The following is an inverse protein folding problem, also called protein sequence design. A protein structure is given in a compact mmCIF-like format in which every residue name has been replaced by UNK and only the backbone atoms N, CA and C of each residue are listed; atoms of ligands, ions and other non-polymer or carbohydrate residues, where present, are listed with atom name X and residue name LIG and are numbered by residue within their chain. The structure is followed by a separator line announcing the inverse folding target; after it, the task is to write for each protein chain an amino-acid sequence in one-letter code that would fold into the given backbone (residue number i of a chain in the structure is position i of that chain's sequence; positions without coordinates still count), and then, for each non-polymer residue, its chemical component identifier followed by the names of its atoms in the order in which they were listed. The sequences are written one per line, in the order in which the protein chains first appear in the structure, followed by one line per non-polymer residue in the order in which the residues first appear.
data_IF_782492883784
#
_entry.id   IF_782492883784
#
_cell.length_a   1.000
_cell.length_b   1.000
_cell.length_c   1.000
_cell.angle_alpha   90.00
_cell.angle_beta   90.00
_cell.angle_gamma   90.00
#
_symmetry.space_group_name_H-M   'P 1'
#
loop_
_entity.id
_entity.type
_entity.pdbx_description
1 polymer ?
#
# COMPACT_ATOMS: atom_id res chain seq x y z
N UNK A 1 9.13 55.14 18.47
CA UNK A 1 8.30 54.13 19.06
C UNK A 1 8.96 52.85 17.85
N UNK A 2 9.69 51.87 18.59
CA UNK A 2 10.17 50.57 17.79
C UNK A 2 9.35 49.50 17.68
N UNK A 3 9.22 49.04 16.91
CA UNK A 3 8.34 47.82 16.45
C UNK A 3 9.21 46.51 17.27
N UNK A 4 8.57 45.81 18.22
CA UNK A 4 8.84 44.48 18.50
C UNK A 4 8.64 42.88 17.13
N UNK A 5 9.55 42.15 17.12
CA UNK A 5 9.16 41.65 15.79
C UNK A 5 7.96 40.55 16.59
N UNK A 6 7.34 40.40 15.72
CA UNK A 6 6.41 38.86 16.04
C UNK A 6 6.98 37.56 16.17
N UNK A 7 6.70 37.30 17.46
CA UNK A 7 7.59 36.04 17.96
C UNK A 7 7.01 34.61 16.67
N UNK A 8 7.76 33.88 16.78
CA UNK A 8 7.93 32.86 15.65
C UNK A 8 7.18 32.05 17.01
N UNK A 9 6.23 31.48 16.22
CA UNK A 9 5.25 30.36 16.80
C UNK A 9 6.48 29.09 16.87
N UNK A 10 6.66 28.50 17.89
CA UNK A 10 7.75 27.26 18.34
C UNK A 10 6.50 26.64 17.92
N UNK A 11 7.00 25.56 16.75
CA UNK A 11 6.43 24.42 16.68
C UNK A 11 6.39 23.16 17.65
N UNK A 12 5.72 23.02 18.61
CA UNK A 12 5.60 21.96 19.29
C UNK A 12 6.50 21.04 18.95
N UNK A 13 7.73 20.93 19.20
CA UNK A 13 8.78 19.68 19.12
C UNK A 13 7.93 18.46 19.19
N UNK A 14 7.70 17.17 18.14
CA UNK A 14 6.75 16.64 17.83
C UNK A 14 7.62 15.70 19.22
N UNK A 15 7.05 14.79 20.26
CA UNK A 15 7.47 13.91 21.25
C UNK A 15 8.07 12.81 20.18
N UNK A 16 9.43 12.11 20.26
CA UNK A 16 9.99 11.12 19.82
C UNK A 16 9.10 10.12 20.31
N UNK A 17 8.44 9.22 19.50
CA UNK A 17 7.84 7.59 19.46
C UNK A 17 8.87 6.56 19.39
N UNK A 18 9.52 5.66 20.04
CA UNK A 18 9.94 3.98 19.66
C UNK A 18 8.76 3.28 19.22
N UNK A 19 8.81 2.90 17.66
CA UNK A 19 8.13 2.23 17.15
C UNK A 19 8.73 0.78 16.69
N UNK A 20 7.88 0.00 17.57
CA UNK A 20 8.48 -1.92 16.81
C UNK A 20 6.97 -1.91 15.49
N UNK A 21 7.96 -1.59 14.48
CA UNK A 21 7.01 -2.33 13.01
C UNK A 21 7.22 -3.60 12.92
N UNK A 22 6.47 -4.48 13.07
CA UNK A 22 6.31 -5.93 12.91
C UNK A 22 5.37 -6.90 11.38
N UNK A 23 6.73 -6.88 10.34
CA UNK A 23 6.32 -7.90 9.19
C UNK A 23 6.89 -9.17 9.20
N UNK A 24 6.50 -10.04 9.51
CA UNK A 24 7.20 -11.17 9.46
C UNK A 24 6.81 -11.75 8.52
N UNK A 25 6.71 -11.45 6.83
CA UNK A 25 6.57 -12.14 5.90
C UNK A 25 7.37 -11.68 4.46
N UNK A 26 7.54 -10.35 4.67
CA UNK A 26 7.70 -8.81 3.87
C UNK A 26 8.75 -8.12 4.63
N UNK A 27 9.91 -8.31 4.29
CA UNK A 27 11.56 -7.61 4.58
C UNK A 27 11.52 -6.26 3.69
N UNK A 28 11.92 -5.16 4.95
CA UNK A 28 11.64 -4.09 3.99
C UNK A 28 12.91 -3.97 3.37
N UNK A 29 14.08 -5.03 3.49
CA UNK A 29 15.13 -4.72 2.87
C UNK A 29 15.07 -5.87 0.95
N UNK A 30 14.23 -6.33 0.84
CA UNK A 30 14.17 -6.62 -0.08
C UNK A 30 13.45 -5.47 -1.21
N UNK A 31 14.14 -5.32 -2.09
CA UNK A 31 14.26 -4.48 -3.25
C UNK A 31 13.06 -4.90 -4.05
N UNK A 32 11.91 -4.37 -4.75
CA UNK A 32 10.93 -4.39 -5.06
C UNK A 32 10.79 -5.44 -6.41
N UNK A 33 10.30 -6.72 -5.82
CA UNK A 33 10.16 -7.73 -6.97
C UNK A 33 9.91 -8.95 -5.83
N UNK A 34 8.60 -9.75 -6.31
CA UNK A 34 8.10 -10.95 -5.85
C UNK A 34 6.69 -10.86 -4.75
N UNK A 35 6.03 -11.81 -3.92
CA UNK A 35 4.96 -11.97 -3.08
C UNK A 35 5.10 -10.58 -2.29
N UNK A 36 5.95 -10.48 -2.01
CA UNK A 36 5.91 -9.06 -0.78
C UNK A 36 6.28 -7.50 -0.93
N UNK A 37 6.24 -7.43 -2.42
CA UNK A 37 7.00 -6.51 -3.14
C UNK A 37 6.03 -5.29 -2.03
N UNK A 38 4.36 -4.61 -2.72
CA UNK A 38 4.09 -4.12 -1.90
C UNK A 38 3.66 -3.34 -0.68
N UNK A 39 3.99 -4.90 0.27
CA UNK A 39 3.97 -4.73 2.27
C UNK A 39 5.09 -3.78 1.91
N UNK A 40 6.55 -4.77 1.45
CA UNK A 40 7.95 -4.24 1.67
C UNK A 40 8.04 -3.17 1.66
N UNK A 41 7.78 -2.73 0.37
CA UNK A 41 7.64 -1.22 0.09
C UNK A 41 6.76 -0.20 1.19
N UNK A 42 5.55 -0.32 1.58
CA UNK A 42 4.87 0.05 2.09
C UNK A 42 5.60 -0.02 4.24
N UNK A 43 5.76 -0.90 4.31
CA UNK A 43 7.12 -0.70 5.64
C UNK A 43 8.00 -0.19 5.39
N UNK A 44 9.13 -0.32 4.25
CA UNK A 44 10.06 0.70 4.30
C UNK A 44 9.73 2.06 4.52
N UNK A 45 9.13 2.52 3.66
CA UNK A 45 8.62 4.24 3.21
C UNK A 45 7.82 4.37 4.17
N UNK A 46 7.19 3.91 5.28
CA UNK A 46 6.67 4.47 6.24
C UNK A 46 7.61 4.38 7.38
N UNK A 47 8.66 3.46 7.60
CA UNK A 47 9.50 3.15 8.36
C UNK A 47 10.88 4.53 8.18
N UNK A 48 10.84 4.48 7.55
CA UNK A 48 12.00 5.96 6.37
C UNK A 48 11.16 7.46 6.97
N UNK A 49 9.85 7.51 6.43
CA UNK A 49 9.12 8.74 6.67
C UNK A 49 8.77 8.79 8.39
N UNK A 50 8.82 8.17 8.95
CA UNK A 50 8.87 8.42 10.38
C UNK A 50 10.20 8.52 11.39
N UNK A 51 11.12 8.01 10.70
CA UNK A 51 12.55 8.44 11.24
C UNK A 51 12.98 9.91 10.43
N UNK A 52 12.87 10.02 9.66
CA UNK A 52 12.64 11.70 8.93
C UNK A 52 12.10 12.91 10.02
N UNK A 53 11.11 12.00 10.42
CA UNK A 53 10.19 12.97 11.32
C UNK A 53 10.65 12.82 13.00
N UNK A 54 12.26 12.16 13.20
CA UNK A 54 12.27 12.45 14.40
C UNK A 54 12.29 10.84 15.15
N UNK A 55 11.21 10.00 15.07
CA UNK A 55 11.14 9.09 15.28
C UNK A 55 12.46 7.89 15.28
N UNK A 56 12.24 6.88 16.29
CA UNK A 56 12.89 5.76 16.49
C UNK A 56 12.24 4.44 15.49
N UNK A 57 12.83 3.55 14.84
CA UNK A 57 11.69 2.79 14.22
C UNK A 57 12.72 1.42 14.20
N UNK A 58 12.72 0.36 14.61
CA UNK A 58 12.81 -0.89 14.45
C UNK A 58 11.84 -1.98 14.04
N UNK A 59 12.22 -2.37 12.68
CA UNK A 59 11.61 -3.13 12.25
C UNK A 59 11.81 -4.92 12.35
N UNK A 60 10.98 -5.71 13.19
CA UNK A 60 11.22 -7.22 12.96
C UNK A 60 10.46 -7.82 12.00
N UNK A 61 11.00 -8.53 11.22
CA UNK A 61 10.97 -9.64 10.03
C UNK A 61 11.72 -10.85 10.57
N UNK A 62 10.97 -11.76 9.74
CA UNK A 62 11.26 -13.54 10.06
C UNK A 62 12.48 -13.16 9.52
N UNK A 63 13.56 -14.02 10.10
CA UNK A 63 14.91 -14.98 8.76
C UNK A 63 14.25 -15.59 8.02
N UNK A 64 14.85 -15.51 6.86
CA UNK A 64 13.84 -16.70 5.70
C UNK A 64 15.44 -17.28 4.89
N UNK A 65 16.44 -16.77 5.55
CA UNK A 65 17.80 -16.81 4.63
C UNK A 65 19.07 -16.92 5.81
N UNK A 66 19.55 -17.96 5.99
CA UNK A 66 20.81 -18.59 7.00
C UNK A 66 21.30 -17.70 7.25
N UNK A 67 22.05 -17.07 6.07
CA UNK A 67 22.98 -15.79 5.58
C UNK A 67 22.66 -14.49 5.96
N UNK A 68 21.36 -14.09 5.95
CA UNK A 68 20.91 -12.70 6.94
C UNK A 68 21.86 -12.57 8.66
N UNK A 69 22.47 -11.40 8.69
CA UNK A 69 22.52 -10.97 10.02
C UNK A 69 21.48 -11.02 11.25
N UNK A 70 21.74 -10.91 11.88
CA UNK A 70 20.68 -10.91 12.97
C UNK A 70 19.77 -9.43 12.86
N UNK A 71 21.23 -8.21 12.74
CA UNK A 71 20.57 -6.62 12.49
C UNK A 71 20.75 -5.74 11.35
N UNK A 72 20.39 -5.35 11.07
CA UNK A 72 20.71 -4.69 9.59
C UNK A 72 20.15 -2.85 10.48
N UNK A 73 21.17 -2.12 9.94
CA UNK A 73 20.93 -0.45 10.58
C UNK A 73 20.94 -0.01 8.69
N UNK A 74 19.59 0.90 8.55
CA UNK A 74 19.34 1.35 6.94
C UNK A 74 20.17 2.51 7.04
N UNK A 75 20.34 2.25 5.34
CA UNK A 75 20.51 4.20 5.12
C UNK A 75 20.17 5.13 5.57
N UNK A 76 18.34 5.01 5.32
CA UNK A 76 17.36 5.21 5.93
C UNK A 76 17.16 5.73 7.69
N UNK A 77 18.04 5.11 8.32
CA UNK A 77 18.36 5.14 10.11
C UNK A 77 17.24 4.41 10.81
N UNK A 78 16.76 3.65 9.84
CA UNK A 78 15.59 2.50 10.82
C UNK A 78 16.50 1.29 11.12
N UNK A 79 16.74 0.49 11.96
CA UNK A 79 17.03 -0.83 12.27
C UNK A 79 15.92 -2.08 11.51
N UNK A 80 16.35 -3.28 11.14
CA UNK A 80 15.69 -4.38 10.67
C UNK A 80 16.39 -5.62 11.50
N UNK A 81 15.69 -6.09 12.33
CA UNK A 81 15.78 -7.77 13.25
C UNK A 81 15.20 -8.51 12.43
N UNK A 82 16.23 -9.49 12.22
CA UNK A 82 15.97 -10.69 11.27
C UNK A 82 15.37 -11.82 12.89
N UNK A 83 14.24 -12.03 12.90
CA UNK A 83 14.17 -13.13 14.34
C UNK A 83 14.07 -14.44 13.75
N UNK A 84 14.54 -15.21 14.28
CA UNK A 84 15.31 -16.66 14.01
C UNK A 84 13.66 -17.40 14.47
N UNK A 85 12.16 -17.62 13.84
CA UNK A 85 11.13 -17.67 14.09
C UNK A 85 10.90 -19.00 12.52
N UNK A 86 11.11 -20.51 12.99
CA UNK A 86 11.23 -21.73 12.38
C UNK A 86 12.08 -21.45 11.23
N UNK A 87 12.28 -22.54 10.05
CA UNK A 87 13.43 -22.25 9.24
C UNK A 87 13.62 -21.03 8.36
N UNK A 88 15.17 -21.30 8.16
CA UNK A 88 15.64 -19.64 7.28
C UNK A 88 15.29 -20.06 6.13
N UNK A 89 14.10 -20.16 5.55
CA UNK A 89 13.71 -20.16 4.13
C UNK A 89 12.06 -19.65 3.93
N UNK A 90 11.71 -19.07 2.67
CA UNK A 90 10.82 -18.33 2.16
C UNK A 90 9.72 -19.97 2.92
N UNK A 91 8.57 -18.85 3.22
CA UNK A 91 7.71 -19.91 4.11
C UNK A 91 6.19 -18.90 3.48
N UNK A 92 5.07 -20.13 3.13
CA UNK A 92 3.97 -19.55 2.10
C UNK A 92 2.90 -19.10 3.57
N UNK A 93 1.97 -17.72 3.42
CA UNK A 93 1.20 -17.85 4.68
C UNK A 93 0.38 -18.60 5.96
N UNK A 94 0.39 -20.25 5.13
CA UNK A 94 -0.37 -21.52 6.05
C UNK A 94 1.05 -21.73 6.73
N UNK A 95 2.36 -21.82 6.26
CA UNK A 95 3.15 -21.99 7.04
C UNK A 95 4.46 -20.90 7.86
N UNK A 96 3.40 -19.56 7.91
CA UNK A 96 3.86 -19.24 8.74
C UNK A 96 3.01 -18.98 10.15
N UNK A 97 1.36 -19.08 10.03
CA UNK A 97 1.25 -19.26 11.19
C UNK A 97 1.52 -19.90 12.01
N UNK A 98 2.36 -21.64 12.03
CA UNK A 98 3.22 -21.95 13.51
C UNK A 98 4.23 -21.59 14.00
N UNK A 99 4.99 -20.78 12.92
CA UNK A 99 6.21 -20.12 13.53
C UNK A 99 5.65 -18.92 14.52
N UNK A 100 4.29 -18.34 14.56
CA UNK A 100 4.33 -17.04 14.92
C UNK A 100 4.02 -17.16 16.31
N UNK A 101 3.70 -18.16 17.32
CA UNK A 101 4.39 -18.24 18.36
C UNK A 101 5.85 -17.98 18.99
N UNK A 102 6.55 -18.84 18.06
CA UNK A 102 8.40 -18.70 18.42
C UNK A 102 8.61 -17.31 18.17
N UNK A 103 8.05 -16.44 17.30
CA UNK A 103 7.70 -14.70 16.49
C UNK A 103 7.83 -14.12 17.82
N UNK A 104 6.55 -14.66 18.43
CA UNK A 104 6.28 -13.45 19.82
C UNK A 104 6.89 -13.58 20.78
N UNK A 105 7.52 -15.27 20.86
CA UNK A 105 8.33 -15.46 22.00
C UNK A 105 9.89 -14.07 22.42
N UNK A 106 10.21 -14.26 20.51
CA UNK A 106 11.88 -13.54 20.97
C UNK A 106 10.83 -12.29 21.10
N UNK A 107 9.68 -11.83 20.80
CA UNK A 107 9.96 -10.05 20.54
C UNK A 107 9.66 -9.69 21.86
N UNK A 108 9.07 -10.97 22.74
CA UNK A 108 8.06 -10.47 24.10
C UNK A 108 9.47 -10.75 25.09
N UNK A 109 10.71 -11.68 24.82
CA UNK A 109 12.46 -11.70 25.40
C UNK A 109 13.14 -9.96 25.38
N UNK A 110 12.60 -9.74 23.83
CA UNK A 110 13.29 -8.27 23.73
C UNK A 110 12.86 -7.41 24.02
N UNK A 111 11.47 -7.01 24.25
CA UNK A 111 10.60 -5.84 24.54
C UNK A 111 11.00 -5.89 26.36
N UNK A 112 11.20 -7.40 26.86
CA UNK A 112 11.38 -7.13 28.55
C UNK A 112 12.08 -6.16 28.82
N UNK A 113 13.03 -5.63 28.20
CA UNK A 113 14.09 -5.11 28.93
C UNK A 113 14.37 -3.33 28.61
N UNK A 114 13.32 -2.80 28.23
CA UNK A 114 13.54 -1.82 27.33
C UNK A 114 12.42 -1.34 26.07
N UNK A 115 11.28 -2.02 26.12
CA UNK A 115 10.69 -2.02 24.78
C UNK A 115 10.05 -1.03 24.23
N UNK A 116 9.23 -0.99 22.83
CA UNK A 116 8.74 0.24 22.13
C UNK A 116 7.82 0.55 22.85
N UNK A 117 7.15 2.30 22.32
CA UNK A 117 6.81 2.51 22.80
C UNK A 117 5.04 2.62 22.57
N UNK A 118 4.98 1.98 21.46
CA UNK A 118 4.10 1.46 20.27
C UNK A 118 4.41 0.22 19.61
N UNK A 119 3.79 -0.96 18.90
CA UNK A 119 3.81 -2.26 18.49
C UNK A 119 2.50 -2.35 17.04
N UNK A 120 3.65 -1.76 15.83
CA UNK A 120 2.53 -1.65 14.60
C UNK A 120 2.79 -3.27 13.91
N UNK A 121 1.95 -3.67 14.05
CA UNK A 121 1.89 -4.68 12.72
C UNK A 121 0.95 -4.69 11.50
N UNK A 122 2.04 -5.40 10.68
CA UNK A 122 1.74 -5.29 9.36
C UNK A 122 1.30 -6.65 8.66
N UNK A 123 0.07 -6.52 7.98
CA UNK A 123 -0.81 -7.98 8.40
C UNK A 123 -0.90 -8.74 9.25
N UNK A 124 -2.01 -10.03 8.79
CA UNK A 124 -2.44 -11.06 10.14
C UNK A 124 -1.91 -11.38 10.62
N UNK A 125 -0.70 -12.34 9.73
CA UNK A 125 0.33 -12.99 11.11
C UNK A 125 0.87 -12.75 11.17
N UNK A 126 1.57 -11.04 11.15
CA UNK A 126 2.52 -10.60 11.98
C UNK A 126 1.23 -10.02 13.31
N UNK A 127 0.37 -9.63 12.75
CA UNK A 127 -0.99 -9.16 14.14
C UNK A 127 -0.80 -10.16 15.50
N UNK A 128 -0.76 -11.85 14.68
CA UNK A 128 -1.06 -12.84 15.83
C UNK A 128 0.87 -12.64 17.06
N UNK A 129 1.56 -12.50 15.83
CA UNK A 129 2.74 -12.50 16.83
C UNK A 129 2.93 -11.49 17.60
N UNK A 130 2.32 -10.02 17.12
CA UNK A 130 2.27 -8.92 18.01
C UNK A 130 1.46 -8.72 18.84
N UNK A 131 0.14 -9.19 18.85
CA UNK A 131 -0.76 -9.49 20.10
C UNK A 131 -0.47 -10.83 20.97
N UNK A 132 -0.18 -11.52 20.68
CA UNK A 132 0.64 -12.57 21.67
C UNK A 132 1.75 -11.63 22.75
N UNK A 133 2.51 -11.35 22.24
CA UNK A 133 3.96 -10.61 22.57
C UNK A 133 3.39 -9.49 23.71
N UNK A 134 2.64 -8.89 23.01
CA UNK A 134 2.04 -7.22 23.74
C UNK A 134 0.98 -7.72 25.45
N UNK A 135 0.65 -8.35 24.59
CA UNK A 135 -0.46 -9.19 26.02
C UNK A 135 0.12 -9.01 27.41
N UNK A 136 1.63 -9.73 27.61
CA UNK A 136 2.45 -10.18 28.29
C UNK A 136 2.85 -8.77 29.11
N UNK A 137 3.18 -7.79 28.07
CA UNK A 137 3.82 -6.50 28.33
C UNK A 137 3.30 -5.12 28.83
N UNK A 138 1.49 -5.90 28.57
CA UNK A 138 0.67 -4.32 28.87
C UNK A 138 0.80 -3.43 27.50
N UNK A 139 1.32 -3.82 26.30
CA UNK A 139 2.14 -2.82 25.14
C UNK A 139 0.89 -2.64 24.17
N UNK A 140 0.60 -1.46 23.86
CA UNK A 140 -0.51 -0.66 23.38
C UNK A 140 0.18 -1.43 21.70
N UNK A 141 -0.98 -1.40 20.68
CA UNK A 141 -0.86 -2.44 19.51
C UNK A 141 -1.92 -1.46 18.54
N UNK A 142 -1.20 -1.41 17.19
CA UNK A 142 -1.56 -0.98 15.97
C UNK A 142 -1.82 -2.16 15.08
N UNK A 143 -2.74 -2.51 14.20
CA UNK A 143 -2.59 -3.19 13.31
C UNK A 143 -3.23 -2.78 12.14
N UNK A 144 -2.39 -3.17 10.76
CA UNK A 144 -3.05 -2.89 9.69
C UNK A 144 -3.12 -4.09 8.30
N UNK A 145 -4.10 -3.71 8.12
CA UNK A 145 -4.01 -5.79 7.84
C UNK A 145 -3.89 -5.86 5.82
N UNK A 146 -3.45 -5.08 5.06
CA UNK A 146 -3.45 -4.86 3.92
C UNK A 146 -4.36 -5.65 2.99
N UNK A 147 -5.49 -5.20 3.57
CA UNK A 147 -6.65 -6.22 2.65
C UNK A 147 -7.39 -7.11 3.91
N UNK A 148 -8.54 -7.58 3.93
CA UNK A 148 -8.58 -8.92 4.27
C UNK A 148 -9.35 -9.81 3.77
N UNK A 149 -8.82 -11.31 4.10
CA UNK A 149 -8.72 -12.41 3.66
C UNK A 149 -10.36 -12.75 2.89
N UNK A 150 -10.47 -13.91 2.19
CA UNK A 150 -11.97 -13.93 1.58
C UNK A 150 -11.70 -15.44 2.32
N UNK A 151 -10.84 -16.39 2.27
CA UNK A 151 -10.87 -17.96 3.10
C UNK A 151 -11.81 -17.79 4.54
N UNK A 152 -12.37 -18.25 4.96
CA UNK A 152 -12.42 -18.63 6.61
C UNK A 152 -11.95 -19.11 7.65
N UNK A 153 -10.69 -19.39 7.10
CA UNK A 153 -9.91 -20.19 8.50
C UNK A 153 -9.14 -18.32 8.73
N UNK A 154 -8.42 -17.71 7.74
CA UNK A 154 -8.20 -16.35 7.57
C UNK A 154 -9.05 -15.40 8.40
N UNK A 155 -10.06 -15.11 8.19
CA UNK A 155 -11.32 -14.30 8.49
C UNK A 155 -11.48 -14.63 9.77
N UNK A 156 -11.48 -15.80 10.37
CA UNK A 156 -12.11 -16.14 11.97
C UNK A 156 -11.12 -15.47 12.83
N UNK A 157 -9.36 -15.28 12.22
CA UNK A 157 -8.41 -15.09 12.81
C UNK A 157 -8.39 -13.38 12.72
N UNK A 158 -8.51 -12.83 11.24
CA UNK A 158 -8.51 -11.49 11.44
C UNK A 158 -9.84 -10.93 12.63
N UNK A 159 -11.25 -11.57 12.80
CA UNK A 159 -12.24 -11.14 13.22
C UNK A 159 -11.49 -10.91 15.01
N UNK A 160 -10.50 -12.38 15.23
CA UNK A 160 -10.41 -12.22 16.44
C UNK A 160 -9.28 -10.44 16.63
N UNK A 161 -8.36 -10.73 15.76
CA UNK A 161 -7.16 -9.57 15.87
C UNK A 161 -7.96 -8.56 15.86
N UNK A 162 -8.79 -7.58 14.98
CA UNK A 162 -9.41 -6.95 15.12
C UNK A 162 -10.20 -6.38 16.24
N UNK A 163 -10.45 -7.42 17.38
CA UNK A 163 -11.59 -6.93 18.46
C UNK A 163 -10.27 -7.24 19.62
N UNK A 164 -9.08 -7.69 19.25
CA UNK A 164 -7.78 -7.20 20.36
C UNK A 164 -6.70 -6.34 20.69
N UNK A 165 -6.38 -6.15 18.84
CA UNK A 165 -5.30 -4.95 19.24
C UNK A 165 -6.61 -3.24 19.44
N UNK A 166 -5.17 -2.97 20.17
CA UNK A 166 -5.56 -1.54 20.56
C UNK A 166 -6.06 -0.53 19.59
N UNK A 167 -5.75 -0.58 18.41
CA UNK A 167 -5.95 0.54 17.44
C UNK A 167 -5.74 -0.52 15.65
N UNK A 168 -6.41 -0.01 15.08
CA UNK A 168 -6.50 -0.53 13.76
C UNK A 168 -6.78 0.55 12.64
N UNK A 169 -5.27 0.48 12.23
CA UNK A 169 -5.47 1.55 10.95
C UNK A 169 -5.64 0.75 9.57
N UNK A 170 -7.39 1.09 9.59
CA UNK A 170 -7.83 0.54 7.98
C UNK A 170 -7.06 1.37 6.86
N UNK A 171 -6.47 1.05 5.87
CA UNK A 171 -6.07 1.17 4.53
C UNK A 171 -7.13 2.14 3.67
N UNK A 172 -8.55 1.88 3.88
CA UNK A 172 -9.68 2.67 3.00
C UNK A 172 -10.49 2.60 4.15
N UNK A 173 -11.60 3.50 2.95
CA UNK A 173 -12.85 3.60 4.75
C UNK A 173 -13.56 2.21 3.94
N UNK A 174 -13.82 1.49 2.55
CA UNK A 174 -14.66 0.22 2.75
C UNK A 174 -13.92 -1.20 3.67
N UNK A 175 -12.30 -1.03 3.46
CA UNK A 175 -11.94 -1.78 4.86
C UNK A 175 -12.40 -1.71 6.24
N UNK A 176 -12.17 -0.05 6.57
CA UNK A 176 -12.85 0.23 8.11
C UNK A 176 -14.07 -0.06 8.02
N UNK A 177 -15.40 0.05 7.36
CA UNK A 177 -16.65 -0.73 7.25
C UNK A 177 -16.51 -1.94 7.33
N UNK A 178 -15.89 -2.66 6.95
CA UNK A 178 -15.81 -4.25 7.13
C UNK A 178 -15.23 -4.66 8.38
N UNK A 179 -14.40 -3.90 8.80
CA UNK A 179 -13.99 -4.36 10.25
C UNK A 179 -14.63 -3.65 11.50
N UNK A 180 -15.77 -2.51 11.35
CA UNK A 180 -16.76 -2.26 12.50
C UNK A 180 -17.89 -3.20 12.14
N UNK A 181 -18.18 -3.95 11.19
CA UNK A 181 -19.44 -4.59 10.56
C UNK A 181 -18.64 -6.39 11.39
N UNK A 182 -17.29 -6.58 11.17
CA UNK A 182 -16.81 -7.54 11.98
C UNK A 182 -16.87 -7.10 13.83
N UNK A 183 -17.47 -6.29 14.13
CA UNK A 183 -17.84 -6.04 15.47
C UNK A 183 -16.73 -4.92 16.14
N UNK A 184 -15.54 -4.37 15.40
CA UNK A 184 -14.71 -3.27 15.90
C UNK A 184 -15.48 -1.96 16.33
N UNK A 185 -14.97 -1.56 17.39
CA UNK A 185 -15.83 -0.30 17.64
C UNK A 185 -15.26 0.85 16.47
N UNK A 186 -15.97 1.78 16.40
CA UNK A 186 -15.13 2.89 14.95
C UNK A 186 -14.37 4.04 15.85
N UNK A 187 -14.58 4.13 17.64
CA UNK A 187 -13.34 5.01 18.06
C UNK A 187 -11.82 4.24 17.53
N UNK A 188 -11.95 3.05 17.25
CA UNK A 188 -10.49 2.40 17.87
C UNK A 188 -10.55 2.35 16.20
N UNK A 189 -10.88 2.49 15.43
CA UNK A 189 -10.53 2.46 13.83
C UNK A 189 -10.05 3.73 13.12
N UNK A 190 -9.13 3.86 12.37
CA UNK A 190 -8.27 5.16 12.27
C UNK A 190 -8.60 4.21 10.08
N UNK A 191 -8.97 5.81 9.71
CA UNK A 191 -8.50 5.31 7.86
C UNK A 191 -6.92 6.18 7.53
N UNK A 192 -6.06 5.41 7.40
CA UNK A 192 -4.80 5.85 6.85
C UNK A 192 -4.32 5.36 5.50
N UNK A 193 -4.44 5.62 4.59
CA UNK A 193 -4.34 4.95 3.23
C UNK A 193 -2.54 4.76 3.18
N UNK A 194 -2.55 3.92 2.12
CA UNK A 194 -1.13 4.02 1.79
C UNK A 194 -0.47 5.20 1.34
N UNK A 195 0.96 5.57 1.23
CA UNK A 195 1.64 6.52 0.80
C UNK A 195 2.20 6.41 -0.74
N UNK A 196 2.87 7.37 -1.55
CA UNK A 196 3.72 7.27 -2.53
C UNK A 196 4.68 7.90 -2.30
N UNK A 197 5.53 7.72 -2.79
CA UNK A 197 6.85 8.76 -2.90
C UNK A 197 6.82 9.91 -3.94
N UNK A 198 6.40 10.91 -3.75
CA UNK A 198 6.40 12.23 -4.52
C UNK A 198 7.58 12.61 -5.40
N UNK A 199 8.49 12.27 -4.73
CA UNK A 199 9.70 12.87 -5.36
C UNK A 199 10.29 11.58 -6.32
N UNK A 200 9.92 10.34 -6.34
CA UNK A 200 10.45 9.70 -7.68
C UNK A 200 9.01 9.82 -8.57
N UNK A 201 7.76 9.35 -7.82
CA UNK A 201 6.99 9.41 -8.71
C UNK A 201 6.54 11.30 -9.15
N UNK A 202 6.78 11.65 -10.02
CA UNK A 202 6.92 13.00 -10.86
C UNK A 202 6.58 13.23 -12.21
N UNK A 203 5.81 14.21 -12.58
CA UNK A 203 5.35 14.65 -13.44
C UNK A 203 6.80 14.87 -14.80
N UNK A 204 8.01 15.27 -13.69
CA UNK A 204 8.99 15.78 -14.47
C UNK A 204 10.18 14.48 -14.38
N UNK A 205 11.10 14.47 -15.40
CA UNK A 205 11.92 13.35 -15.76
C UNK A 205 11.17 12.60 -17.37
N UNK A 206 11.76 11.56 -17.32
CA UNK A 206 12.22 10.73 -18.81
C UNK A 206 11.31 10.15 -18.90
N UNK A 207 10.69 10.30 -20.44
CA UNK A 207 9.43 9.38 -20.77
C UNK A 207 9.78 7.93 -21.32
N UNK A 208 9.44 6.85 -21.07
CA UNK A 208 9.46 5.43 -21.68
C UNK A 208 9.45 6.12 -23.15
N UNK A 209 10.05 5.35 -24.23
CA UNK A 209 9.93 4.85 -26.05
C UNK A 209 8.46 4.60 -26.15
N UNK A 210 7.65 5.06 -27.02
CA UNK A 210 6.13 4.42 -27.29
C UNK A 210 6.36 5.13 -28.64
N UNK A 211 6.12 4.66 -29.25
CA UNK A 211 5.21 4.88 -30.79
C UNK A 211 4.42 6.14 -30.45
N UNK A 212 3.48 6.51 -32.32
CA UNK A 212 2.33 7.90 -31.98
C UNK A 212 1.01 7.52 -31.47
N UNK A 213 0.75 5.70 -31.25
CA UNK A 213 -0.24 5.77 -30.72
C UNK A 213 -0.54 6.48 -29.56
N UNK A 214 -1.82 6.41 -28.88
CA UNK A 214 -2.39 6.49 -27.49
C UNK A 214 -1.82 5.72 -26.85
N UNK A 215 -1.25 5.64 -25.38
CA UNK A 215 -1.07 4.90 -24.31
C UNK A 215 -2.26 4.84 -23.51
N UNK A 216 -2.74 4.03 -23.07
CA UNK A 216 -2.91 3.22 -21.90
C UNK A 216 -2.44 2.29 -21.16
N UNK A 217 -2.12 2.62 -19.92
CA UNK A 217 -1.28 1.36 -19.05
C UNK A 217 -1.78 1.40 -17.77
N UNK A 218 -1.87 0.14 -17.18
CA UNK A 218 -1.89 -0.49 -16.07
C UNK A 218 -0.97 -1.45 -15.36
N UNK A 219 -0.86 -1.04 -14.07
CA UNK A 219 0.01 -1.31 -13.19
C UNK A 219 -0.19 -2.66 -11.80
N UNK A 220 0.04 -3.44 -12.12
CA UNK A 220 -0.43 -4.64 -10.89
C UNK A 220 0.25 -6.08 -11.22
N UNK A 221 0.56 -6.49 -10.21
CA UNK A 221 0.43 -8.39 -10.02
C UNK A 221 -0.83 -8.95 -10.97
N UNK A 222 0.27 -9.72 -12.21
CA UNK A 222 -0.67 -10.12 -13.33
C UNK A 222 -1.65 -11.34 -12.66
N UNK A 223 -2.82 -10.80 -11.96
CA UNK A 223 -3.71 -11.74 -11.56
C UNK A 223 -4.97 -11.22 -12.23
N UNK A 224 -5.88 -12.77 -12.00
CA UNK A 224 -7.47 -12.11 -12.60
C UNK A 224 -8.47 -11.15 -11.91
N UNK A 225 -8.07 -10.91 -10.66
CA UNK A 225 -8.15 -10.30 -9.56
C UNK A 225 -7.93 -8.43 -9.67
N UNK A 226 -6.82 -8.22 -10.97
CA UNK A 226 -6.57 -6.98 -11.19
C UNK A 226 -6.98 -6.57 -12.72
N UNK A 227 -8.59 -6.71 -13.22
CA UNK A 227 -9.34 -6.86 -14.01
C UNK A 227 -8.90 -5.90 -15.51
N UNK A 228 -7.45 -6.68 -15.75
CA UNK A 228 -6.77 -6.15 -17.41
C UNK A 228 -7.60 -6.79 -18.07
N UNK A 229 -8.55 -7.87 -17.61
CA UNK A 229 -9.59 -8.05 -19.04
C UNK A 229 -10.80 -7.11 -19.72
N UNK A 230 -11.02 -6.33 -18.50
CA UNK A 230 -11.83 -4.93 -18.61
C UNK A 230 -10.94 -4.17 -19.67
N UNK A 231 -9.92 -3.66 -19.43
CA UNK A 231 -9.46 -2.47 -20.19
C UNK A 231 -9.32 -3.33 -22.06
N UNK A 232 -8.91 -4.63 -21.71
CA UNK A 232 -8.79 -5.57 -22.87
C UNK A 232 -10.19 -5.53 -23.71
N UNK A 233 -11.49 -6.08 -23.21
CA UNK A 233 -12.81 -6.04 -23.65
C UNK A 233 -13.02 -4.50 -23.75
N UNK A 234 -12.56 -3.77 -23.34
CA UNK A 234 -12.80 -1.94 -24.16
C UNK A 234 -12.15 -1.85 -25.25
N UNK A 235 -10.69 -2.12 -25.49
CA UNK A 235 -9.90 -1.78 -26.84
C UNK A 235 -10.69 -1.94 -27.94
N UNK A 236 -11.82 -2.79 -28.40
CA UNK A 236 -12.13 -3.03 -29.77
C UNK A 236 -13.14 -1.33 -29.73
N UNK A 237 -13.61 -0.79 -28.96
CA UNK A 237 -14.25 0.69 -28.60
C UNK A 237 -13.24 1.94 -28.68
N UNK A 238 -12.17 1.43 -28.57
CA UNK A 238 -10.75 2.78 -28.51
C UNK A 238 -10.59 2.20 -29.87
N UNK A 239 -10.26 3.51 -30.83
CA UNK A 239 -9.58 3.01 -31.94
C UNK A 239 -8.38 3.67 -31.27
N UNK A 240 -7.10 3.00 -32.30
CA UNK A 240 -5.70 3.95 -32.41
C UNK A 240 -4.60 3.67 -31.27
N UNK A 241 -5.53 3.02 -29.60
CA UNK A 241 -4.95 2.87 -28.42
C UNK A 241 -4.18 1.61 -28.64
N UNK A 242 -2.71 1.95 -27.94
CA UNK A 242 -1.94 0.68 -27.61
C UNK A 242 -2.64 0.61 -25.87
N UNK A 243 -2.38 -0.55 -25.40
CA UNK A 243 -2.90 -0.97 -23.98
C UNK A 243 -0.98 -1.88 -23.54
N UNK A 244 -0.82 -1.32 -22.72
CA UNK A 244 0.51 -1.47 -21.68
C UNK A 244 -0.04 -1.83 -20.69
N UNK A 245 0.09 -3.42 -20.12
CA UNK A 245 0.20 -4.02 -18.75
C UNK A 245 1.42 -4.05 -18.27
N UNK A 246 1.61 -3.46 -17.13
CA UNK A 246 3.18 -3.77 -16.78
C UNK A 246 3.04 -4.48 -14.92
N UNK A 247 3.65 -5.78 -14.95
CA UNK A 247 3.11 -6.53 -14.08
C UNK A 247 4.68 -7.46 -13.72
N UNK A 248 4.50 -8.20 -12.25
CA UNK A 248 5.57 -9.05 -12.26
C UNK A 248 4.43 -10.65 -12.76
N UNK A 249 5.55 -11.59 -13.61
CA UNK A 249 5.01 -12.84 -13.91
C UNK A 249 5.87 -13.56 -13.50
N UNK A 250 6.28 -13.61 -12.43
CA UNK A 250 7.29 -14.83 -11.90
C UNK A 250 6.52 -16.20 -11.42
N UNK A 251 5.57 -16.48 -11.56
CA UNK A 251 4.61 -17.39 -10.56
C UNK A 251 3.87 -18.28 -11.77
N UNK A 252 3.77 -19.34 -11.97
CA UNK A 252 2.73 -20.33 -12.64
C UNK A 252 1.23 -19.64 -13.15
N UNK A 253 0.70 -18.93 -12.08
CA UNK A 253 -0.43 -18.16 -12.34
C UNK A 253 -0.47 -17.13 -13.21
N UNK A 254 0.73 -16.06 -12.94
CA UNK A 254 1.19 -14.94 -13.58
C UNK A 254 1.06 -15.40 -15.68
N UNK A 255 1.76 -16.40 -14.87
CA UNK A 255 2.45 -17.03 -16.78
C UNK A 255 0.69 -17.24 -17.45
N UNK A 256 0.09 -17.99 -16.26
CA UNK A 256 -0.99 -17.82 -17.06
C UNK A 256 -2.49 -17.24 -17.04
N UNK A 257 -2.34 -16.23 -16.71
CA UNK A 257 -2.71 -15.15 -16.53
C UNK A 257 -2.91 -14.04 -17.93
N UNK A 258 -0.88 -14.13 -18.55
CA UNK A 258 -0.60 -13.37 -19.89
C UNK A 258 -1.05 -14.33 -20.68
N UNK A 259 -1.25 -15.55 -20.70
CA UNK A 259 -1.70 -16.54 -21.65
C UNK A 259 -3.65 -15.75 -22.13
N UNK A 260 -4.15 -16.09 -20.78
CA UNK A 260 -5.51 -16.04 -21.13
C UNK A 260 -6.02 -14.41 -21.30
N UNK A 261 -5.04 -13.45 -20.67
CA UNK A 261 -5.22 -12.17 -21.58
C UNK A 261 -4.68 -12.24 -22.98
N UNK A 262 -3.62 -12.83 -23.35
CA UNK A 262 -3.02 -12.47 -25.06
C UNK A 262 -4.15 -13.71 -26.07
N UNK A 263 -4.90 -14.51 -24.94
CA UNK A 263 -5.66 -15.40 -25.63
C UNK A 263 -7.13 -14.27 -25.95
N UNK A 264 -7.50 -13.40 -25.30
CA UNK A 264 -8.90 -12.74 -25.39
C UNK A 264 -8.47 -11.59 -26.19
N UNK A 265 -7.18 -11.09 -26.16
CA UNK A 265 -6.98 -9.82 -27.33
C UNK A 265 -6.82 -10.43 -28.50
N UNK A 266 -6.79 -11.70 -28.57
CA UNK A 266 -6.52 -12.56 -30.16
C UNK A 266 -8.05 -12.31 -30.16
N UNK A 267 -8.58 -13.15 -29.66
CA UNK A 267 -10.93 -13.69 -30.05
C UNK A 267 -11.31 -12.14 -30.29
N UNK A 268 -10.73 -10.99 -29.44
CA UNK A 268 -11.13 -9.34 -29.84
C UNK A 268 -10.50 -8.45 -30.94
N UNK A 269 -9.84 -9.33 -31.96
CA UNK A 269 -8.82 -8.63 -32.92
C UNK A 269 -7.84 -7.64 -32.27
N UNK A 270 -7.54 -7.36 -31.54
CA UNK A 270 -7.03 -6.47 -30.40
C UNK A 270 -5.47 -7.02 -30.13
N UNK A 271 -5.22 -8.00 -30.67
CA UNK A 271 -3.81 -8.72 -30.17
C UNK A 271 -2.34 -7.91 -30.44
N UNK A 272 -2.17 -7.29 -31.76
CA UNK A 272 -1.53 -6.13 -32.15
C UNK A 272 -1.21 -4.93 -31.26
N UNK A 273 -2.26 -4.27 -30.43
CA UNK A 273 -1.84 -3.26 -29.35
C UNK A 273 -1.64 -3.63 -28.64
N UNK A 274 -1.80 -4.91 -27.86
CA UNK A 274 -1.50 -4.86 -26.22
C UNK A 274 -0.16 -5.66 -26.11
N UNK A 275 0.30 -4.97 -24.99
CA UNK A 275 2.01 -5.00 -24.64
C UNK A 275 1.92 -5.50 -22.90
N UNK A 276 2.44 -6.57 -23.00
CA UNK A 276 2.78 -6.91 -21.68
C UNK A 276 4.39 -7.04 -21.26
N UNK A 277 4.46 -5.74 -20.03
CA UNK A 277 6.05 -5.68 -19.94
C UNK A 277 5.97 -6.74 -18.98
N UNK A 278 6.81 -7.26 -18.48
CA UNK A 278 7.41 -7.92 -17.19
C UNK A 278 7.75 -7.22 -16.07
N UNK A 279 8.60 -7.42 -15.00
CA UNK A 279 8.56 -7.45 -13.79
C UNK A 279 9.76 -5.35 -13.96
N UNK A 280 8.92 -4.49 -14.48
CA UNK A 280 9.86 -3.05 -14.04
C UNK A 280 10.35 -2.99 -12.81
N UNK A 281 11.62 -2.53 -12.86
CA UNK A 281 12.17 -2.24 -11.92
C UNK A 281 11.84 -0.69 -11.27
N UNK A 282 11.91 -0.32 -10.10
CA UNK A 282 11.59 0.73 -9.08
C UNK A 282 11.69 2.25 -10.29
N UNK A 283 12.78 2.15 -10.94
CA UNK A 283 13.76 3.52 -11.59
C UNK A 283 12.40 3.59 -13.02
N UNK A 284 12.52 2.29 -13.90
CA UNK A 284 11.26 2.30 -15.48
C UNK A 284 10.10 2.40 -15.01
N UNK A 285 9.35 2.29 -13.33
CA UNK A 285 8.11 2.53 -13.55
C UNK A 285 7.34 4.19 -13.72
N UNK A 286 8.24 5.16 -12.89
CA UNK A 286 7.89 6.44 -13.44
C UNK A 286 7.77 6.97 -14.75
N UNK A 287 8.87 6.14 -15.27
CA UNK A 287 8.85 6.62 -16.91
C UNK A 287 7.92 6.12 -17.94
N UNK A 288 7.53 4.70 -17.32
CA UNK A 288 6.18 4.33 -17.76
C UNK A 288 5.24 5.06 -17.80
N UNK A 289 5.10 5.51 -16.42
CA UNK A 289 3.52 5.99 -16.12
C UNK A 289 4.07 7.72 -17.03
N UNK A 290 4.71 8.45 -17.33
CA UNK A 290 5.15 9.03 -17.75
C UNK A 290 4.68 9.11 -19.11
N UNK A 291 4.93 8.05 -19.57
CA UNK A 291 4.80 7.47 -21.05
C UNK A 291 3.01 7.69 -21.39
N UNK A 292 2.07 7.39 -20.74
CA UNK A 292 1.39 7.29 -20.54
C UNK A 292 -0.13 8.20 -20.99
N UNK A 293 -1.09 8.32 -21.46
CA UNK A 293 -2.03 9.48 -22.16
C UNK A 293 -3.18 9.04 -20.56
N UNK A 294 -3.51 8.01 -20.74
CA UNK A 294 -4.36 7.25 -19.29
C UNK A 294 -3.90 6.34 -18.57
N UNK A 295 -3.63 6.13 -17.36
CA UNK A 295 -3.59 5.03 -16.66
C UNK A 295 -5.02 4.51 -16.17
N UNK A 296 -5.23 3.10 -16.18
CA UNK A 296 -6.30 2.63 -16.13
C UNK A 296 -6.34 1.32 -15.14
N UNK A 297 -6.77 1.77 -13.77
CA UNK A 297 -6.74 0.64 -12.50
C UNK A 297 -7.90 0.37 -12.53
N UNK A 298 -8.49 -1.30 -12.89
CA UNK A 298 -9.65 -1.87 -12.94
C UNK A 298 -9.88 -3.04 -11.85
N UNK A 299 -9.46 -3.29 -10.74
CA UNK A 299 -9.09 -4.32 -9.96
C UNK A 299 -10.78 -4.65 -9.07
N UNK A 300 -11.14 -5.97 -9.36
CA UNK A 300 -12.51 -5.95 -8.65
C UNK A 300 -12.21 -5.09 -7.25
N UNK A 301 -11.14 -5.76 -6.12
CA UNK A 301 -11.13 -5.17 -5.33
C UNK A 301 -9.88 -4.70 -4.95
N UNK A 302 -9.29 -3.46 -3.99
CA UNK A 302 -8.01 -2.94 -3.87
C UNK A 302 -7.86 -1.75 -2.30
N UNK A 303 -7.34 -2.70 -1.62
CA UNK A 303 -6.97 -2.15 -0.32
C UNK A 303 -6.04 -1.10 -0.20
N UNK A 304 -5.18 -0.98 -1.56
CA UNK A 304 -4.14 0.29 -1.16
C UNK A 304 -4.23 1.38 -2.39
N UNK A 305 -4.39 1.59 -3.51
CA UNK A 305 -4.95 1.97 -4.43
C UNK A 305 -3.44 2.50 -4.65
N UNK A 306 -2.40 1.95 -4.85
CA UNK A 306 -1.10 2.10 -5.19
C UNK A 306 -0.98 2.52 -6.72
N UNK A 307 -0.68 1.51 -7.15
CA UNK A 307 -1.34 2.25 -8.63
C UNK A 307 -1.69 3.63 -8.88
N UNK A 308 -3.09 3.71 -8.91
CA UNK A 308 -3.12 5.01 -8.59
C UNK A 308 -3.09 5.95 -8.21
N UNK A 309 -2.22 5.89 -7.02
CA UNK A 309 -1.52 6.75 -6.43
C UNK A 309 -0.42 7.24 -7.69
N UNK A 310 0.45 6.15 -7.71
CA UNK A 310 1.84 6.55 -9.01
C UNK A 310 1.57 7.35 -9.65
N UNK A 311 0.61 7.00 -10.61
CA UNK A 311 0.06 7.61 -11.82
C UNK A 311 -0.35 9.09 -11.32
N UNK A 312 -1.22 8.93 -10.33
CA UNK A 312 -1.64 10.44 -10.02
C UNK A 312 -0.53 11.07 -9.69
N UNK A 313 0.90 10.70 -8.98
CA UNK A 313 2.24 11.64 -8.58
C UNK A 313 2.65 11.96 -10.13
N UNK A 314 2.61 11.36 -11.15
CA UNK A 314 3.41 11.33 -11.75
C UNK A 314 2.19 12.14 -12.71
N UNK A 315 1.66 12.65 -12.76
CA UNK A 315 0.58 14.22 -13.12
C UNK A 315 -0.20 13.76 -14.49
N UNK A 316 -0.39 11.97 -14.23
CA UNK A 316 -1.37 11.55 -15.43
C UNK A 316 -2.38 11.08 -15.38
N UNK A 317 -3.84 11.39 -15.87
CA UNK A 317 -5.29 11.23 -15.37
C UNK A 317 -5.46 9.57 -15.06
N UNK A 318 -5.94 9.23 -14.32
CA UNK A 318 -6.82 8.08 -13.87
C UNK A 318 -8.01 7.76 -14.14
N UNK A 319 -8.27 6.67 -14.89
CA UNK A 319 -9.61 5.98 -14.60
C UNK A 319 -9.35 4.72 -13.80
N UNK A 320 -10.64 4.24 -13.12
CA UNK A 320 -10.53 3.34 -11.75
C UNK A 320 -12.03 3.15 -12.00
N UNK A 321 -11.54 1.63 -11.36
CA UNK A 321 -13.24 0.83 -10.82
C UNK A 321 -13.33 1.62 -9.71
N UNK A 322 -14.92 1.81 -9.27
CA UNK A 322 -15.61 2.10 -8.07
C UNK A 322 -14.98 0.93 -6.90
N UNK A 323 -13.79 0.68 -6.15
CA UNK A 323 -13.75 -0.26 -5.46
C UNK A 323 -12.95 -0.06 -4.27
N UNK A 324 -12.74 -0.37 -3.54
CA UNK A 324 -11.64 -0.19 -2.33
C UNK A 324 -11.41 1.35 -1.76
N UNK A 325 -9.77 1.15 -1.49
CA UNK A 325 -8.97 2.47 -1.67
C UNK A 325 -9.58 3.64 -3.35
N UNK A 326 -9.47 2.67 -4.04
CA UNK A 326 -9.38 3.69 -5.47
C UNK A 326 -10.60 4.84 -4.75
N UNK A 327 -12.17 4.54 -4.50
CA UNK A 327 -13.04 5.13 -4.04
C UNK A 327 -12.92 6.55 -3.30
N UNK A 328 -11.80 6.16 -2.21
CA UNK A 328 -11.44 7.25 -1.66
C UNK A 328 -9.90 8.40 -2.15
N UNK A 329 -9.07 7.58 -3.23
CA UNK A 329 -8.20 7.83 -3.62
C UNK A 329 -8.51 9.07 -4.77
N UNK A 330 -9.50 8.48 -5.87
CA UNK A 330 -10.00 9.58 -6.73
C UNK A 330 -10.87 10.28 -6.35
N UNK A 331 -11.25 11.63 -7.22
CA UNK A 331 -12.51 12.33 -6.97
C UNK A 331 -13.30 12.30 -8.31
N UNK A 332 -14.26 11.08 -8.66
CA UNK A 332 -14.65 11.36 -9.60
C UNK A 332 -14.72 12.86 -10.31
N UNK A 333 -14.47 13.19 -11.76
CA UNK A 333 -14.56 14.43 -12.73
C UNK A 333 -13.84 15.30 -12.07
N UNK A 334 -12.52 15.10 -11.22
CA UNK A 334 -11.83 16.06 -10.53
C UNK A 334 -10.62 15.82 -10.89
N UNK A 335 -9.83 14.24 -9.98
CA UNK A 335 -8.52 14.17 -10.31
C UNK A 335 -8.71 12.81 -11.16
N UNK A 336 -9.32 12.49 -11.95
CA UNK A 336 -9.88 11.19 -12.39
C UNK A 336 -11.18 10.88 -12.71
N UNK A 337 -11.38 9.54 -13.48
CA UNK A 337 -12.73 8.99 -13.54
C UNK A 337 -13.02 7.69 -12.75
N UNK A 338 -14.33 7.36 -11.79
CA UNK A 338 -14.70 6.34 -11.64
C UNK A 338 -15.82 5.36 -12.57
N UNK A 339 -15.17 4.45 -12.41
CA UNK A 339 -16.27 3.45 -13.47
C UNK A 339 -16.81 2.17 -12.76
N UNK A 340 -17.75 1.99 -13.40
CA UNK A 340 -18.27 0.72 -12.58
C UNK A 340 -17.14 -0.57 -12.89
N UNK A 341 -17.07 -1.68 -12.16
CA UNK A 341 -16.52 -2.63 -12.73
C UNK A 341 -17.28 -3.61 -13.48
N UNK A 342 -16.06 -4.14 -14.41
CA UNK A 342 -16.79 -5.04 -14.99
C UNK A 342 -17.75 -3.95 -16.46
N UNK A 343 -17.39 -2.88 -16.75
CA UNK A 343 -18.01 -2.34 -17.80
C UNK A 343 -17.39 -1.20 -18.70
N UNK A 344 -16.97 -2.24 -19.96
CA UNK A 344 -16.05 -2.26 -20.96
C UNK A 344 -16.71 -0.86 -21.94
N UNK A 345 -17.63 -1.07 -21.96
CA UNK A 345 -17.92 0.22 -22.98
C UNK A 345 -18.30 1.35 -21.94
N UNK A 346 -18.70 1.56 -21.17
CA UNK A 346 -18.46 2.87 -20.07
C UNK A 346 -16.91 3.28 -20.27
N UNK A 347 -15.90 2.33 -19.60
CA UNK A 347 -14.71 2.70 -19.57
C UNK A 347 -14.13 3.06 -20.93
N UNK A 348 -14.45 2.55 -22.23
CA UNK A 348 -14.24 2.44 -23.31
C UNK A 348 -14.30 4.30 -23.72
N UNK A 349 -16.01 5.04 -23.25
CA UNK A 349 -16.41 6.17 -23.32
C UNK A 349 -15.75 7.20 -23.21
N UNK A 350 -15.42 6.86 -21.39
CA UNK A 350 -14.19 8.13 -21.09
C UNK A 350 -12.65 7.80 -21.49
N UNK A 351 -12.14 6.87 -22.09
CA UNK A 351 -11.33 6.81 -22.34
C UNK A 351 -11.30 7.27 -23.75
N UNK A 352 -11.87 7.73 -24.63
CA UNK A 352 -12.08 8.38 -25.82
C UNK A 352 -12.27 9.72 -25.52
N UNK A 353 -13.10 10.17 -24.66
CA UNK A 353 -12.90 11.50 -24.09
C UNK A 353 -12.02 12.24 -23.45
N UNK A 354 -11.04 11.23 -22.89
CA UNK A 354 -9.83 11.75 -22.59
C UNK A 354 -8.87 11.52 -23.46
N UNK A 355 -8.70 10.96 -24.69
CA UNK A 355 -7.88 11.01 -25.48
C UNK A 355 -8.23 12.04 -26.83
N UNK A 356 -8.85 12.06 -27.01
CA UNK A 356 -9.76 13.28 -27.83
C UNK A 356 -9.30 14.97 -26.93
N UNK A 357 -9.25 14.63 -25.72
CA UNK A 357 -9.34 16.50 -24.86
C UNK A 357 -7.76 16.36 -24.35
N UNK A 358 -6.58 17.02 -25.18
CA UNK A 358 -5.36 16.99 -24.14
C UNK A 358 -5.66 18.20 -22.97
N UNK A 359 -6.60 19.20 -23.13
CA UNK A 359 -6.88 19.91 -21.91
C UNK A 359 -7.58 19.00 -20.49
N UNK A 360 -8.51 18.16 -20.83
CA UNK A 360 -9.11 17.50 -20.04
C UNK A 360 -8.04 16.64 -19.52
N UNK A 361 -7.21 16.14 -20.24
CA UNK A 361 -6.27 15.15 -19.36
C UNK A 361 -5.00 15.86 -18.49
N UNK A 362 -4.72 17.16 -19.03
CA UNK A 362 -3.63 17.79 -18.10
C UNK A 362 -4.56 17.91 -17.44
N UNK A 363 -5.78 18.62 -16.89
CA UNK A 363 -6.37 19.35 -15.24
C UNK A 363 -6.72 18.19 -14.99
N UNK A 364 -6.89 17.23 -15.24
CA UNK A 364 -8.06 16.00 -14.37
C UNK A 364 -5.73 15.42 -13.55
N UNK A 365 -4.81 15.22 -14.81
CA UNK A 365 -3.51 14.90 -14.17
C UNK A 365 -2.94 15.95 -13.45
N UNK A 366 -3.06 16.97 -13.63
CA UNK A 366 -2.67 17.97 -12.81
C UNK A 366 -3.37 18.33 -11.09
N UNK A 367 -4.76 18.05 -11.29
CA UNK A 367 -5.52 17.84 -10.32
C UNK A 367 -5.00 16.49 -9.34
N UNK A 368 -4.80 15.44 -10.10
CA UNK A 368 -4.68 13.97 -9.41
C UNK A 368 -2.92 14.51 -8.86
N UNK A 369 -1.88 15.30 -9.54
CA UNK A 369 -0.89 15.44 -8.63
C UNK A 369 -1.07 16.07 -7.33
N UNK A 370 -1.87 16.96 -7.62
CA UNK A 370 -1.78 17.94 -6.52
C UNK A 370 -2.07 17.44 -4.72
N UNK A 371 -3.33 16.24 -5.73
CA UNK A 371 -3.83 15.27 -4.47
C UNK A 371 -3.12 14.28 -3.66
N UNK A 372 -2.60 13.79 -4.48
CA UNK A 372 -1.33 12.62 -4.40
C UNK A 372 -0.12 13.50 -3.27
N UNK A 373 0.25 14.92 -3.53
CA UNK A 373 1.33 15.56 -2.84
C UNK A 373 0.32 16.12 -1.58
N UNK A 374 -0.08 16.16 -1.41
CA UNK A 374 -0.80 16.61 -0.29
C UNK A 374 -1.36 15.82 0.96
N UNK A 375 -2.31 14.77 0.09
CA UNK A 375 -2.77 13.86 0.88
C UNK A 375 -2.39 12.60 1.03
N UNK A 376 -1.55 12.07 -0.25
CA UNK A 376 -0.69 10.78 0.11
C UNK A 376 0.71 10.59 0.01
N UNK A 377 1.73 11.49 -0.03
CA UNK A 377 2.76 11.51 0.27
C UNK A 377 3.22 11.35 1.66
N UNK A 378 4.29 10.27 2.19
CA UNK A 378 4.97 9.13 2.56
C UNK A 378 4.94 10.22 4.10
N UNK A 379 5.60 11.83 4.06
CA UNK A 379 5.62 12.48 5.17
C UNK A 379 4.38 12.81 5.66
N UNK A 380 2.96 12.71 5.21
CA UNK A 380 1.71 13.07 5.61
C UNK A 380 1.21 12.13 6.41
N UNK A 381 1.94 10.59 5.34
CA UNK A 381 0.96 9.49 5.89
C UNK A 381 2.27 8.83 7.61
N UNK A 382 3.31 9.55 7.81
CA UNK A 382 3.51 9.58 8.82
C UNK A 382 3.06 10.27 10.02
N UNK A 383 3.03 11.44 9.50
CA UNK A 383 1.93 12.40 10.83
C UNK A 383 0.98 11.81 10.98
N UNK A 384 0.30 10.80 10.72
CA UNK A 384 -0.87 10.93 10.79
C UNK A 384 -1.00 9.36 11.51
N UNK A 385 -0.03 8.43 11.17
CA UNK A 385 0.52 7.52 11.88
C UNK A 385 0.87 7.86 13.34
N UNK A 386 1.98 8.53 13.44
CA UNK A 386 2.57 9.75 14.65
C UNK A 386 1.83 10.05 15.22
N UNK A 387 0.46 10.25 14.78
CA UNK A 387 -0.44 10.72 16.01
C UNK A 387 -1.22 9.85 16.26
N UNK A 388 -1.84 8.74 15.43
CA UNK A 388 -2.22 7.30 16.08
C UNK A 388 -1.22 6.62 17.19
N UNK A 389 -0.13 6.83 17.06
CA UNK A 389 0.21 5.95 18.13
C UNK A 389 0.47 6.59 19.41
N UNK A 390 0.80 8.47 19.53
CA UNK A 390 0.61 9.27 20.33
C UNK A 390 -0.50 8.84 21.70
N UNK A 391 -1.43 8.70 20.59
CA UNK A 391 -3.39 8.94 21.49
C UNK A 391 -3.20 7.50 21.72
N UNK A 392 -2.49 6.29 21.15
CA UNK A 392 -2.66 5.03 21.61
C UNK A 392 -1.63 4.36 22.60
N UNK A 393 -0.55 4.73 22.95
CA UNK A 393 0.37 4.92 23.72
C UNK A 393 -0.51 5.54 24.88
N UNK A 394 -1.01 6.71 25.24
CA UNK A 394 -1.16 7.58 26.15
C UNK A 394 -2.52 7.11 26.85
N UNK A 395 -3.15 6.07 26.28
CA UNK A 395 -4.10 5.33 26.31
C UNK A 395 -3.75 4.09 27.17
N UNK A 396 -2.83 3.24 26.95
CA UNK A 396 -2.18 2.49 28.24
C UNK A 396 -1.99 3.07 29.48
N UNK A 397 -1.61 4.57 29.78
CA UNK A 397 -0.83 4.59 30.86
C UNK A 397 -2.04 5.16 32.19
N UNK A 398 -3.45 5.04 31.28
CA UNK A 398 -4.62 5.78 32.19
C UNK A 398 -4.78 3.96 32.86
N UNK A 399 -5.04 3.91 34.18
CA UNK A 399 -5.88 3.24 34.65
C UNK A 399 -7.42 2.97 34.45
N UNK A 400 -7.68 1.80 34.38
CA UNK A 400 -9.01 1.61 33.85
C UNK A 400 -9.77 1.71 35.38
N UNK A 401 -10.26 3.01 35.09
CA UNK A 401 -11.62 3.14 36.52
C UNK A 401 -12.34 2.00 36.32
N UNK A 402 -12.24 0.76 37.00
CA UNK A 402 -13.16 -0.23 37.75
C UNK A 402 -14.73 0.33 37.44
N UNK A 403 -15.74 0.09 36.67
CA UNK A 403 -16.94 1.03 36.98
C UNK A 403 -17.46 -0.59 37.69
N UNK A 404 -17.63 -0.24 39.02
CA UNK A 404 -18.41 -1.68 40.02
C UNK A 404 -19.60 -1.44 39.53
#
# INVERSE_FOLDING_TARGET
MVRQPVGVISGAVDESVNVAMISAQASPLVSTGGDGGELSSHVADLSAALVRRGHRVTVYTRRDDPELPECVETPQGYNVIHVPAGPPAHLTDDALLPVMGPFAQYLSARWASGGPDIAHAHFWTSGIATELAARQLGLSTVLTFHGLGTDQVRRRLEFKLARTATEVSASCTAEAFELIRMGRPRRCTSVIPSGVDVDVFTPDGPRAPRGEAPRIVSLGKLLPCNGFDTVIRAMPFIPDAEFLIVGESDTAESEAEVSRLRDLARQLGVADRLRVHGPADGTAIPALLRSADVVAATPASDSSGVAALKAMACGVPVLASAAGALVDIVVDDVTGYLVEHHQPRQLASVVNSLLRDSFLRSSLGGAGRDRAVARYGWDRIAVDHARLYRASASAAGRPTAATG
#
